data_IF_569377318254
#
_entry.id   IF_569377318254
#
_cell.length_a   1.000
_cell.length_b   1.000
_cell.length_c   1.000
_cell.angle_alpha   90.00
_cell.angle_beta   90.00
_cell.angle_gamma   90.00
#
_symmetry.space_group_name_H-M   'P 1'
#
loop_
_entity.id
_entity.type
_entity.pdbx_description
1 polymer ?
#
# COMPACT_ATOMS: atom_id res chain seq x y z
N UNK A 1 7.41 14.84 5.21
CA UNK A 1 6.17 14.73 4.68
C UNK A 1 5.85 14.51 6.04
N UNK A 2 4.39 15.26 6.48
CA UNK A 2 3.37 15.28 7.34
C UNK A 2 1.99 14.44 7.41
N UNK A 3 1.51 13.81 6.33
CA UNK A 3 0.78 13.23 6.34
C UNK A 3 -0.60 13.86 5.14
N UNK A 4 -1.74 13.20 5.43
CA UNK A 4 -2.95 13.82 4.75
C UNK A 4 -3.29 15.33 5.82
N UNK A 5 -4.08 16.06 5.38
CA UNK A 5 -4.15 17.48 6.25
C UNK A 5 -5.48 17.08 7.08
N UNK A 6 -5.88 17.95 7.77
CA UNK A 6 -7.44 17.14 8.82
C UNK A 6 -8.10 18.08 7.70
N UNK A 7 -9.26 16.32 7.99
CA UNK A 7 -10.15 16.49 6.77
C UNK A 7 -10.13 15.64 5.73
N UNK A 8 -8.64 15.26 5.76
CA UNK A 8 -8.52 14.47 4.41
C UNK A 8 -7.85 13.05 4.72
N UNK A 9 -7.61 12.88 6.04
CA UNK A 9 -7.48 11.66 7.07
C UNK A 9 -8.27 10.32 6.43
N UNK A 10 -7.92 9.29 6.29
CA UNK A 10 -8.66 7.88 6.03
C UNK A 10 -9.24 7.90 7.18
N UNK A 11 -10.64 7.19 6.46
CA UNK A 11 -11.61 6.98 7.40
C UNK A 11 -11.58 5.66 8.38
N UNK A 12 -10.99 4.90 7.73
CA UNK A 12 -11.02 3.78 8.41
C UNK A 12 -9.55 2.98 8.09
N UNK A 13 -8.87 1.99 9.03
CA UNK A 13 -7.79 1.26 8.86
C UNK A 13 -8.13 -0.09 8.64
N UNK A 14 -7.21 -1.14 8.18
CA UNK A 14 -7.20 -2.50 8.12
C UNK A 14 -5.92 -2.83 8.56
N UNK A 15 -5.63 -3.64 9.86
CA UNK A 15 -4.21 -3.86 9.97
C UNK A 15 -4.22 -5.62 9.82
N UNK A 16 -3.29 -5.80 8.84
CA UNK A 16 -3.12 -7.33 8.32
C UNK A 16 -1.89 -7.96 9.00
N UNK A 17 -1.94 -8.91 9.88
CA UNK A 17 -1.46 -9.13 10.53
C UNK A 17 -0.94 -10.82 10.88
N UNK A 18 0.58 -11.06 10.69
CA UNK A 18 0.97 -12.56 10.95
C UNK A 18 0.79 -13.22 12.32
N UNK A 19 0.26 -14.28 12.08
CA UNK A 19 0.06 -15.10 13.75
C UNK A 19 1.63 -15.90 13.53
N UNK A 20 1.99 -15.59 14.73
CA UNK A 20 3.29 -16.49 14.93
C UNK A 20 3.41 -17.92 14.86
N UNK A 21 1.94 -18.10 15.91
CA UNK A 21 1.70 -19.46 15.92
C UNK A 21 1.37 -20.39 15.00
N UNK A 22 0.87 -19.83 13.96
CA UNK A 22 0.74 -20.84 12.78
C UNK A 22 2.16 -20.78 11.67
N UNK A 23 3.22 -20.01 11.99
CA UNK A 23 4.01 -19.94 10.99
C UNK A 23 5.05 -18.88 12.05
N UNK A 24 6.31 -19.23 12.13
CA UNK A 24 7.51 -18.61 13.24
C UNK A 24 8.27 -17.41 12.75
N UNK A 25 7.96 -17.92 11.08
CA UNK A 25 9.22 -16.77 10.24
C UNK A 25 7.68 -15.81 9.27
N UNK A 26 7.59 -15.07 10.07
CA UNK A 26 6.74 -13.59 9.11
C UNK A 26 6.62 -13.72 7.63
N UNK A 27 8.09 -14.02 7.42
CA UNK A 27 8.23 -13.68 5.91
C UNK A 27 7.27 -14.51 4.76
N UNK A 28 6.93 -15.98 5.35
CA UNK A 28 6.50 -16.51 4.61
C UNK A 28 5.38 -16.28 4.25
N UNK A 29 4.38 -15.32 4.79
CA UNK A 29 2.83 -14.72 4.82
C UNK A 29 3.29 -13.58 4.00
N UNK A 30 4.12 -13.21 3.44
CA UNK A 30 4.13 -11.77 2.38
C UNK A 30 3.36 -11.97 1.36
N UNK A 31 3.33 -13.15 0.60
CA UNK A 31 2.74 -13.64 -0.38
C UNK A 31 1.09 -13.56 0.29
N UNK A 32 0.70 -13.48 1.05
CA UNK A 32 -1.26 -13.85 1.45
C UNK A 32 -0.89 -12.68 1.68
N UNK A 33 -0.53 -12.03 2.75
CA UNK A 33 -0.76 -10.56 2.73
C UNK A 33 -0.73 -9.60 1.46
N UNK A 34 0.27 -9.57 0.94
CA UNK A 34 0.04 -8.84 -0.91
C UNK A 34 -1.52 -9.24 -1.28
N UNK A 35 -2.01 -10.71 -1.53
CA UNK A 35 -3.12 -10.91 -2.13
C UNK A 35 -4.44 -10.31 -1.05
N UNK A 36 -4.64 -10.49 -0.48
CA UNK A 36 -5.34 -10.56 0.90
C UNK A 36 -5.20 -8.49 0.45
N UNK A 37 -4.19 -8.17 0.97
CA UNK A 37 -4.35 -6.47 0.48
C UNK A 37 -4.71 -5.89 -0.79
N UNK A 38 -4.58 -6.33 -1.62
CA UNK A 38 -4.64 -6.09 -3.42
C UNK A 38 -6.35 -6.46 -3.37
N UNK A 39 -6.96 -7.94 -3.02
CA UNK A 39 -8.15 -8.16 -2.95
C UNK A 39 -9.09 -7.38 -2.64
N UNK A 40 -8.79 -6.66 -0.81
CA UNK A 40 -9.56 -5.59 -0.29
C UNK A 40 -9.68 -4.13 -1.12
N UNK A 41 -8.55 -3.63 -1.45
CA UNK A 41 -8.03 -2.54 -2.08
C UNK A 41 -9.35 -2.51 -3.48
N UNK A 42 -9.22 -3.87 -4.17
CA UNK A 42 -9.91 -3.63 -5.52
C UNK A 42 -11.51 -3.62 -4.87
N UNK A 43 -12.15 -4.30 -4.24
CA UNK A 43 -13.30 -4.10 -3.48
C UNK A 43 -13.91 -2.70 -2.77
N UNK A 44 -12.86 -2.21 -2.19
CA UNK A 44 -12.70 -1.01 -1.77
C UNK A 44 -12.98 -0.17 -3.35
N UNK A 45 -11.82 -0.10 -4.44
CA UNK A 45 -12.38 0.17 -5.33
C UNK A 45 -13.28 0.20 -5.88
N UNK A 46 -14.46 -0.49 -6.17
CA UNK A 46 -15.19 -1.11 -6.68
C UNK A 46 -16.70 -0.38 -5.92
N UNK A 47 -16.23 -0.11 -4.64
CA UNK A 47 -17.30 0.70 -3.92
C UNK A 47 -17.35 2.36 -4.18
N UNK A 48 -16.26 2.49 -4.90
CA UNK A 48 -16.22 3.72 -5.12
C UNK A 48 -15.14 4.37 -4.26
N UNK A 49 -14.76 3.78 -3.40
CA UNK A 49 -13.25 4.27 -1.69
C UNK A 49 -12.12 4.35 -2.86
N UNK A 50 -10.96 4.61 -1.81
CA UNK A 50 -9.70 5.01 -2.25
C UNK A 50 -8.92 4.40 -0.84
N UNK A 51 -7.76 4.17 -0.98
CA UNK A 51 -7.00 3.52 -0.21
C UNK A 51 -5.21 3.42 -0.37
N UNK A 52 -4.47 3.35 0.52
CA UNK A 52 -3.12 3.19 0.50
C UNK A 52 -2.75 2.38 1.58
N UNK A 53 -1.58 1.18 0.62
CA UNK A 53 -0.98 0.37 1.18
C UNK A 53 0.21 0.89 2.42
N UNK A 54 0.03 0.79 3.51
CA UNK A 54 1.33 1.34 4.27
C UNK A 54 2.28 0.40 4.76
N UNK A 55 3.35 -0.03 3.61
CA UNK A 55 4.21 -0.40 4.49
C UNK A 55 5.30 0.41 6.07
N UNK A 56 5.60 1.54 5.65
CA UNK A 56 6.36 2.45 6.18
C UNK A 56 5.84 2.40 7.63
N UNK A 57 6.03 2.04 8.15
CA UNK A 57 5.66 2.36 10.42
C UNK A 57 6.18 1.54 10.82
N UNK A 58 6.25 1.52 12.66
CA UNK A 58 6.84 1.33 13.14
C UNK A 58 6.36 -0.11 13.55
N UNK A 59 6.37 -0.89 14.08
CA UNK A 59 6.18 -1.72 14.42
C UNK A 59 5.45 -2.24 15.45
N UNK A 60 6.67 -1.86 16.59
CA UNK A 60 6.52 -1.51 17.90
C UNK A 60 5.72 -0.80 18.14
N UNK A 61 5.66 0.46 17.71
CA UNK A 61 4.39 1.50 17.96
C UNK A 61 3.08 1.10 17.78
N UNK A 62 3.01 0.30 16.65
CA UNK A 62 1.76 0.27 15.81
C UNK A 62 1.20 -0.49 16.96
N UNK A 63 2.06 -2.02 17.17
CA UNK A 63 1.78 -3.11 18.42
C UNK A 63 1.34 -2.76 19.27
N UNK A 64 2.08 -1.63 20.25
CA UNK A 64 1.96 -1.18 21.29
C UNK A 64 0.56 -0.58 21.77
N UNK A 65 0.17 0.85 20.30
CA UNK A 65 -1.21 1.49 20.46
C UNK A 65 -1.95 0.49 20.38
N UNK A 66 -2.29 -0.65 19.98
CA UNK A 66 -3.21 -1.45 19.84
C UNK A 66 -3.24 -2.83 20.62
N UNK A 67 -2.04 -2.89 21.37
CA UNK A 67 -2.07 -3.95 22.32
C UNK A 67 -2.20 -5.01 21.82
N UNK A 68 -1.54 -5.13 21.03
CA UNK A 68 -1.26 -6.41 20.03
C UNK A 68 0.09 -7.74 21.38
N UNK A 69 -0.95 -9.03 20.83
CA UNK A 69 -0.34 -9.57 21.09
C UNK A 69 0.87 -10.01 20.92
N UNK A 70 1.89 -10.63 21.92
CA UNK A 70 3.34 -10.69 21.54
C UNK A 70 3.47 -11.77 19.95
N UNK A 71 2.67 -12.84 19.78
CA UNK A 71 2.25 -13.51 18.71
C UNK A 71 2.19 -13.49 17.43
N UNK A 72 1.24 -11.73 17.91
CA UNK A 72 0.31 -11.28 16.53
C UNK A 72 0.76 -10.04 16.15
N UNK A 73 1.91 -10.04 14.58
CA UNK A 73 2.89 -9.12 14.13
C UNK A 73 2.09 -8.35 12.96
N UNK A 74 2.02 -6.80 13.15
CA UNK A 74 1.34 -6.27 12.16
C UNK A 74 2.22 -6.18 10.90
N UNK A 75 1.72 -6.91 9.54
CA UNK A 75 2.51 -7.46 8.30
C UNK A 75 2.22 -5.58 7.47
N UNK A 76 0.60 -5.51 7.68
CA UNK A 76 0.58 -4.08 6.37
C UNK A 76 -0.36 -3.13 6.67
N UNK A 77 -0.79 -1.79 6.54
CA UNK A 77 -1.70 -1.40 6.86
C UNK A 77 -2.64 -0.73 5.71
N UNK A 78 -3.82 -1.13 5.70
CA UNK A 78 -4.77 -0.74 4.57
C UNK A 78 -5.26 0.81 5.12
N UNK A 79 -5.22 2.18 4.68
CA UNK A 79 -5.84 3.07 4.62
C UNK A 79 -6.82 3.39 3.92
N UNK A 80 -8.32 3.52 4.64
CA UNK A 80 -9.27 3.34 3.41
C UNK A 80 -10.34 4.98 3.56
N UNK A 81 -10.73 5.33 2.51
CA UNK A 81 -11.44 5.96 2.70
C UNK A 81 -12.29 7.51 1.32
N UNK A 82 -13.12 7.94 1.20
CA UNK A 82 -13.64 8.32 0.27
C UNK A 82 -12.26 9.30 -0.38
N UNK A 83 -11.88 9.13 -1.88
CA UNK A 83 -11.02 9.59 -2.68
C UNK A 83 -11.34 11.05 -2.59
N UNK A 84 -10.32 11.97 -2.10
CA UNK A 84 -10.56 13.30 -2.39
C UNK A 84 -9.28 14.16 -3.38
N UNK A 85 -8.44 13.10 -3.98
CA UNK A 85 -7.55 13.51 -5.16
C UNK A 85 -7.82 13.58 -6.17
N UNK A 86 -7.55 13.75 -7.02
CA UNK A 86 -7.23 12.90 -8.82
C UNK A 86 -5.90 12.48 -8.62
N UNK A 87 -5.87 11.30 -9.21
CA UNK A 87 -4.52 10.48 -9.70
C UNK A 87 -4.57 10.24 -11.55
N UNK A 88 -3.38 10.32 -11.87
CA UNK A 88 -3.30 9.87 -13.24
C UNK A 88 -2.03 9.15 -13.27
N UNK A 89 -1.97 7.77 -13.82
CA UNK A 89 -1.25 7.10 -14.11
C UNK A 89 -0.66 7.65 -14.98
N UNK A 90 0.63 7.51 -15.66
CA UNK A 90 1.40 7.71 -16.85
C UNK A 90 2.38 7.05 -17.15
N UNK A 91 2.96 6.89 -18.27
CA UNK A 91 3.83 5.44 -18.89
C UNK A 91 5.48 6.68 -18.05
N UNK A 92 6.20 5.75 -17.28
CA UNK A 92 7.61 6.34 -17.12
C UNK A 92 8.57 6.39 -18.44
N UNK A 93 8.59 7.82 -18.39
CA UNK A 93 9.47 8.02 -19.63
C UNK A 93 11.20 7.22 -19.43
N UNK A 94 11.80 6.45 -18.55
CA UNK A 94 12.70 5.52 -17.95
C UNK A 94 12.80 4.98 -16.54
N UNK A 95 13.66 4.25 -16.62
CA UNK A 95 13.74 3.29 -15.28
C UNK A 95 13.62 4.00 -14.15
N UNK A 96 14.18 5.89 -14.35
CA UNK A 96 14.69 6.17 -13.07
C UNK A 96 13.52 7.48 -12.78
N UNK A 97 12.84 7.31 -13.54
CA UNK A 97 11.32 8.63 -13.34
C UNK A 97 10.16 7.57 -12.62
N UNK A 98 10.57 6.56 -12.04
CA UNK A 98 9.33 5.79 -11.26
C UNK A 98 8.66 6.55 -9.91
N UNK A 99 9.33 7.83 -9.51
CA UNK A 99 8.70 8.56 -8.36
C UNK A 99 7.31 9.29 -8.75
N UNK A 100 6.71 9.45 -8.00
CA UNK A 100 5.36 9.79 -7.55
C UNK A 100 5.73 11.11 -7.58
N UNK A 101 4.51 12.04 -8.23
CA UNK A 101 4.96 13.88 -7.99
C UNK A 101 3.35 14.33 -7.80
N UNK A 102 3.15 15.82 -7.62
CA UNK A 102 2.19 16.71 -7.93
C UNK A 102 2.75 17.47 -8.88
N UNK A 103 1.38 17.57 -9.80
CA UNK A 103 1.90 19.22 -10.70
C UNK A 103 1.36 20.56 -9.59
N UNK A 104 1.43 21.38 -10.61
CA UNK A 104 0.91 22.59 -10.53
C UNK A 104 -0.51 22.76 -10.25
N UNK A 105 -1.66 22.10 -10.45
CA UNK A 105 -2.78 21.23 -10.34
C UNK A 105 -3.41 20.69 -8.67
N UNK A 106 -1.76 20.07 -8.28
CA UNK A 106 -1.83 19.43 -7.03
C UNK A 106 -2.71 17.98 -7.41
N UNK A 107 -2.35 17.65 -8.81
CA UNK A 107 -2.84 16.37 -9.55
C UNK A 107 -1.74 15.36 -9.28
N UNK A 108 -2.22 14.01 -8.44
CA UNK A 108 -1.19 13.02 -8.31
C UNK A 108 -0.63 12.03 -9.43
N UNK A 109 0.54 12.36 -9.88
CA UNK A 109 0.75 11.35 -11.13
C UNK A 109 2.06 10.36 -10.58
N UNK A 110 1.47 9.18 -11.13
CA UNK A 110 2.27 7.77 -10.81
C UNK A 110 2.78 7.61 -11.74
N UNK A 111 4.42 7.60 -12.31
CA UNK A 111 4.50 6.97 -13.54
C UNK A 111 4.49 5.69 -13.52
N UNK A 112 4.76 4.86 -14.65
CA UNK A 112 4.50 3.32 -14.21
C UNK A 112 5.13 2.52 -15.46
N UNK A 113 6.25 1.80 -14.71
CA UNK A 113 6.97 1.15 -16.21
C UNK A 113 6.09 0.88 -17.32
N UNK A 114 6.30 0.38 -18.51
CA UNK A 114 5.61 -0.06 -19.12
C UNK A 114 5.54 -1.61 -19.18
N UNK A 115 4.81 -1.78 -20.43
CA UNK A 115 4.70 -3.65 -20.51
C UNK A 115 5.84 -3.88 -20.91
N UNK A 116 6.70 -3.47 -21.75
CA UNK A 116 7.56 -4.41 -22.13
C UNK A 116 8.99 -3.99 -21.30
N UNK A 117 8.61 -2.96 -20.70
CA UNK A 117 9.44 -3.33 -19.17
C UNK A 117 10.22 -4.32 -18.48
N UNK A 118 8.71 -4.80 -18.26
CA UNK A 118 7.72 -5.73 -17.05
C UNK A 118 8.55 -7.34 -17.60
N UNK A 119 8.48 -7.58 -18.92
CA UNK A 119 9.07 -8.51 -19.67
C UNK A 119 10.31 -9.01 -19.77
N UNK A 120 11.00 -9.88 -19.16
CA UNK A 120 12.33 -10.24 -18.99
C UNK A 120 12.29 -11.78 -20.00
N UNK A 121 13.17 -11.18 -20.97
CA UNK A 121 13.34 -12.04 -22.73
C UNK A 121 14.34 -12.84 -21.71
N UNK A 122 14.68 -14.35 -21.73
CA UNK A 122 15.88 -15.01 -21.30
C UNK A 122 16.82 -15.09 -22.91
N UNK A 123 18.12 -14.87 -22.97
CA UNK A 123 18.86 -15.26 -24.16
C UNK A 123 19.16 -16.40 -24.16
N UNK A 124 18.37 -17.13 -24.84
CA UNK A 124 19.07 -18.59 -25.08
C UNK A 124 20.32 -19.18 -25.84
#
# INVERSE_FOLDING_TARGET
FKGPAEGERPTAYIIICADKNIAPNVERFNMDVGIAAQTIMLAAAEKGLGGCMIGNYSKEALSDALKLPENICPALILALGKPNEQIILEDAKNEKDIGYYRDENNIHHVPKRTLDELIIHAEI
#
